data_IF_521730367338
#
_entry.id   IF_521730367338
#
_cell.length_a   1.000
_cell.length_b   1.000
_cell.length_c   1.000
_cell.angle_alpha   90.00
_cell.angle_beta   90.00
_cell.angle_gamma   90.00
#
_symmetry.space_group_name_H-M   'P 1'
#
loop_
_entity.id
_entity.type
_entity.pdbx_description
1 polymer ?
#
# COMPACT_ATOMS: atom_id res chain seq x y z
N UNK A 1 -29.77 23.66 -11.04
CA UNK A 1 -29.24 23.12 -12.63
C UNK A 1 -28.15 22.99 -11.46
N UNK A 2 -26.97 22.00 -11.42
CA UNK A 2 -25.83 21.97 -11.27
C UNK A 2 -25.01 21.41 -12.50
N UNK A 3 -23.44 21.86 -12.03
CA UNK A 3 -22.47 21.21 -13.19
C UNK A 3 -21.55 21.33 -12.37
N UNK A 4 -21.18 19.65 -12.73
CA UNK A 4 -19.86 19.18 -12.28
C UNK A 4 -19.20 19.23 -13.54
N UNK A 5 -18.07 19.75 -13.15
CA UNK A 5 -16.70 19.43 -14.48
C UNK A 5 -15.28 18.42 -13.70
N UNK A 6 -15.13 17.62 -14.89
CA UNK A 6 -14.38 16.92 -14.21
C UNK A 6 -13.26 17.22 -14.17
N UNK A 7 -12.30 17.20 -13.08
CA UNK A 7 -11.03 17.28 -13.02
C UNK A 7 -9.84 15.92 -13.29
N UNK A 8 -8.77 16.33 -13.58
CA UNK A 8 -7.18 15.77 -13.29
C UNK A 8 -8.01 14.21 -12.65
N UNK A 9 -8.14 14.30 -10.93
CA UNK A 9 -8.67 13.15 -9.93
C UNK A 9 -9.74 12.42 -10.28
N UNK A 10 -10.91 13.05 -11.04
CA UNK A 10 -11.37 12.06 -11.41
C UNK A 10 -11.97 11.55 -12.96
N UNK A 11 -11.34 11.78 -13.48
CA UNK A 11 -11.10 11.29 -14.96
C UNK A 11 -10.60 10.00 -14.68
N UNK A 12 -10.55 9.14 -15.93
CA UNK A 12 -10.47 7.58 -15.64
C UNK A 12 -11.03 6.83 -15.04
N UNK A 13 -12.34 7.20 -14.22
CA UNK A 13 -13.33 6.67 -13.69
C UNK A 13 -14.49 6.25 -14.33
N UNK A 14 -15.38 5.59 -14.04
CA UNK A 14 -16.60 5.61 -15.07
C UNK A 14 -17.59 6.32 -14.17
N UNK A 15 -18.29 6.74 -14.75
CA UNK A 15 -19.44 7.89 -14.28
C UNK A 15 -20.38 7.13 -13.37
N UNK A 16 -20.76 5.77 -13.34
CA UNK A 16 -21.79 5.53 -11.96
C UNK A 16 -20.81 5.64 -10.87
N UNK A 17 -19.85 5.44 -10.44
CA UNK A 17 -18.48 5.28 -9.72
C UNK A 17 -18.45 6.78 -9.23
N UNK A 18 -18.51 7.81 -10.00
CA UNK A 18 -18.09 8.96 -10.06
C UNK A 18 -19.44 9.68 -9.02
N UNK A 19 -20.67 9.55 -9.61
CA UNK A 19 -21.94 9.95 -9.50
C UNK A 19 -22.46 9.09 -8.18
N UNK A 20 -21.63 8.36 -7.31
CA UNK A 20 -21.74 7.77 -6.19
C UNK A 20 -21.16 8.63 -5.15
N UNK A 21 -20.06 9.06 -5.55
CA UNK A 21 -19.32 9.60 -4.61
C UNK A 21 -19.54 11.00 -4.69
N UNK A 22 -20.38 11.72 -5.75
CA UNK A 22 -20.69 13.29 -5.73
C UNK A 22 -22.22 12.90 -4.96
N UNK A 23 -22.86 12.10 -4.94
CA UNK A 23 -24.13 12.14 -4.72
C UNK A 23 -24.05 11.03 -3.66
N UNK A 24 -23.37 10.67 -2.57
CA UNK A 24 -23.43 9.55 -1.57
C UNK A 24 -24.70 8.92 -0.76
N UNK A 25 -25.68 10.02 -0.98
CA UNK A 25 -27.09 10.16 -0.65
C UNK A 25 -27.86 9.59 -1.52
N UNK A 26 -27.45 9.00 -2.50
CA UNK A 26 -28.34 8.49 -3.75
C UNK A 26 -28.00 7.15 -4.03
N UNK A 27 -29.30 6.49 -3.73
CA UNK A 27 -29.14 5.23 -3.72
C UNK A 27 -28.81 4.62 -5.51
N UNK A 28 -28.33 3.56 -5.50
CA UNK A 28 -27.51 3.29 -7.20
C UNK A 28 -28.81 3.52 -8.31
N UNK A 29 -30.19 2.68 -7.76
CA UNK A 29 -31.57 2.56 -8.30
C UNK A 29 -32.06 4.01 -8.89
N UNK A 30 -32.23 4.85 -8.23
CA UNK A 30 -32.03 6.53 -8.27
C UNK A 30 -30.91 7.05 -9.27
N UNK A 31 -29.74 6.77 -9.11
CA UNK A 31 -29.33 7.44 -9.85
C UNK A 31 -29.03 6.52 -11.34
N UNK A 32 -29.30 5.36 -11.86
CA UNK A 32 -29.49 4.74 -13.55
C UNK A 32 -30.80 5.49 -13.19
N UNK A 33 -31.59 5.57 -12.80
CA UNK A 33 -33.18 6.20 -12.96
C UNK A 33 -33.33 7.62 -13.75
N UNK A 34 -32.08 8.47 -12.59
CA UNK A 34 -31.79 9.68 -13.84
C UNK A 34 -31.54 9.75 -14.47
N UNK A 35 -30.01 9.18 -15.01
CA UNK A 35 -29.44 8.75 -16.38
C UNK A 35 -30.33 8.60 -16.74
N UNK A 36 -31.32 7.71 -17.23
CA UNK A 36 -32.25 7.05 -18.28
C UNK A 36 -33.49 7.93 -18.33
N UNK A 37 -33.38 8.84 -17.27
CA UNK A 37 -34.83 10.18 -17.46
C UNK A 37 -33.86 11.42 -18.23
N UNK A 38 -32.70 11.04 -18.40
CA UNK A 38 -31.87 12.63 -18.68
C UNK A 38 -31.88 13.58 -17.61
N UNK A 39 -32.33 13.38 -16.28
CA UNK A 39 -32.05 14.27 -15.27
C UNK A 39 -30.80 14.18 -14.70
N UNK A 40 -29.93 13.27 -15.09
CA UNK A 40 -28.20 13.84 -15.39
C UNK A 40 -27.58 13.26 -16.58
N UNK A 41 -26.56 14.13 -17.15
CA UNK A 41 -26.35 14.25 -18.37
C UNK A 41 -24.61 14.06 -18.59
N UNK A 42 -24.03 13.67 -19.06
CA UNK A 42 -23.10 13.92 -19.97
C UNK A 42 -22.61 14.46 -20.93
N UNK A 43 -21.53 15.67 -21.14
CA UNK A 43 -21.68 16.83 -21.98
C UNK A 43 -22.71 16.81 -22.55
N UNK A 44 -24.30 16.65 -22.16
CA UNK A 44 -25.07 17.37 -22.66
C UNK A 44 -26.04 16.25 -22.99
N UNK A 45 -25.51 14.95 -23.25
CA UNK A 45 -25.98 13.26 -23.56
C UNK A 45 -26.63 12.71 -22.89
N UNK A 46 -27.35 11.46 -23.09
CA UNK A 46 -27.81 10.59 -22.28
C UNK A 46 -26.72 10.43 -21.94
N UNK A 47 -26.73 9.67 -20.65
CA UNK A 47 -26.14 8.59 -20.39
C UNK A 47 -26.42 7.32 -20.02
N UNK A 48 -25.89 6.20 -19.95
CA UNK A 48 -25.70 4.67 -19.15
C UNK A 48 -25.21 4.87 -17.97
N UNK A 49 -23.97 5.59 -17.05
CA UNK A 49 -23.29 4.91 -16.27
C UNK A 49 -22.35 4.35 -16.47
N UNK A 50 -21.92 3.83 -17.61
CA UNK A 50 -20.77 2.95 -17.39
C UNK A 50 -19.48 3.53 -18.36
N UNK A 51 -19.86 4.84 -19.05
CA UNK A 51 -18.70 6.10 -19.69
C UNK A 51 -17.63 6.13 -18.51
N UNK A 52 -16.61 6.29 -19.29
CA UNK A 52 -15.66 6.50 -18.50
C UNK A 52 -15.51 8.11 -18.61
N UNK A 53 -15.46 8.75 -17.70
CA UNK A 53 -15.15 10.38 -17.91
C UNK A 53 -13.65 10.41 -17.89
N UNK A 54 -13.47 11.76 -19.08
CA UNK A 54 -12.36 12.08 -19.34
C UNK A 54 -12.09 13.82 -18.70
N UNK A 55 -10.91 14.18 -18.68
CA UNK A 55 -10.91 16.05 -17.73
C UNK A 55 -11.58 16.53 -18.82
N UNK A 56 -12.30 17.41 -18.52
CA UNK A 56 -12.85 18.69 -19.19
C UNK A 56 -14.39 18.19 -19.16
N UNK A 57 -14.79 16.67 -19.41
CA UNK A 57 -16.11 16.78 -18.74
C UNK A 57 -17.22 16.94 -18.02
N UNK A 58 -18.34 17.65 -18.83
CA UNK A 58 -19.13 17.97 -17.98
C UNK A 58 -20.64 17.17 -17.75
N UNK A 59 -20.68 17.16 -16.53
CA UNK A 59 -21.65 16.11 -15.88
C UNK A 59 -22.68 17.29 -15.52
N UNK A 60 -24.21 17.19 -15.97
CA UNK A 60 -25.28 17.98 -15.35
C UNK A 60 -26.16 17.22 -14.88
N UNK A 61 -26.51 17.72 -13.93
CA UNK A 61 -28.07 17.17 -12.55
C UNK A 61 -28.95 18.36 -12.71
N UNK A 62 -29.73 18.31 -13.40
CA UNK A 62 -31.01 18.92 -13.45
C UNK A 62 -31.90 18.47 -12.17
N UNK A 63 -31.50 18.62 -10.54
CA UNK A 63 -32.35 18.89 -9.80
C UNK A 63 -32.16 20.31 -8.94
N UNK A 64 -33.19 20.39 -8.24
CA UNK A 64 -33.64 21.69 -7.36
C UNK A 64 -32.61 21.61 -6.65
N UNK A 65 -32.34 22.89 -6.06
CA UNK A 65 -30.82 22.91 -4.83
C UNK A 65 -31.38 22.17 -3.53
N UNK A 66 -32.42 22.16 -3.16
CA UNK A 66 -32.77 21.40 -2.24
C UNK A 66 -32.16 19.75 -2.12
N UNK A 67 -33.16 19.80 -3.11
CA UNK A 67 -32.93 17.76 -3.99
C UNK A 67 -31.39 17.67 -4.18
N UNK A 68 -30.21 18.18 -4.48
CA UNK A 68 -29.01 18.09 -4.90
C UNK A 68 -28.21 18.20 -3.46
N UNK A 69 -28.75 19.32 -2.94
CA UNK A 69 -28.37 19.39 -1.25
C UNK A 69 -28.42 18.18 -0.46
N UNK A 70 -29.48 17.54 -0.23
CA UNK A 70 -29.94 16.22 -0.17
C UNK A 70 -29.25 15.04 -0.20
N UNK A 71 -28.89 14.99 -2.01
CA UNK A 71 -28.49 14.19 -2.07
C UNK A 71 -26.58 13.97 -2.50
N UNK A 72 -26.15 15.38 -2.14
CA UNK A 72 -24.74 15.38 -2.23
C UNK A 72 -24.31 15.36 -1.18
N UNK A 73 -24.78 15.41 -0.05
CA UNK A 73 -24.71 15.74 1.54
C UNK A 73 -23.60 17.20 1.53
N UNK A 74 -24.48 17.92 0.54
CA UNK A 74 -23.86 19.11 0.72
C UNK A 74 -23.87 20.08 2.15
N UNK A 75 -23.15 20.57 2.77
CA UNK A 75 -22.95 20.80 4.27
C UNK A 75 -22.17 20.15 5.28
N UNK A 76 -21.79 18.95 4.55
CA UNK A 76 -20.94 18.66 6.03
C UNK A 76 -19.25 18.47 4.94
N UNK A 77 -18.40 19.33 4.74
CA UNK A 77 -17.25 19.14 4.41
C UNK A 77 -16.59 17.68 5.07
N UNK A 78 -15.73 17.29 4.16
CA UNK A 78 -15.31 15.72 5.04
C UNK A 78 -14.01 16.34 6.26
N UNK A 79 -14.57 15.82 7.49
CA UNK A 79 -13.47 16.10 8.81
C UNK A 79 -12.08 15.95 8.36
N UNK A 80 -11.73 16.36 8.24
CA UNK A 80 -10.12 16.31 7.81
C UNK A 80 -8.99 16.27 9.13
N UNK A 81 -9.67 16.09 10.22
CA UNK A 81 -9.23 16.13 11.29
C UNK A 81 -8.08 15.49 11.71
N UNK A 82 -8.18 13.95 11.25
CA UNK A 82 -7.43 12.85 12.12
C UNK A 82 -6.53 12.62 10.41
N UNK A 83 -6.84 13.18 9.47
CA UNK A 83 -5.31 13.19 8.17
C UNK A 83 -4.61 14.49 8.80
N UNK A 84 -5.05 15.45 9.65
CA UNK A 84 -4.19 16.36 10.03
C UNK A 84 -3.18 16.09 11.39
N UNK A 85 -4.08 15.46 11.92
CA UNK A 85 -3.53 14.55 13.36
C UNK A 85 -2.71 13.70 13.10
N UNK A 86 -2.72 12.90 11.96
CA UNK A 86 -1.75 11.86 11.51
C UNK A 86 -0.60 12.75 11.20
N UNK A 87 -0.65 13.57 10.03
CA UNK A 87 0.47 14.04 9.94
C UNK A 87 1.33 14.43 10.60
N UNK A 88 0.86 15.04 12.00
CA UNK A 88 1.64 16.01 13.17
C UNK A 88 2.26 15.12 13.85
N UNK A 89 1.47 13.64 14.10
CA UNK A 89 1.58 12.53 15.14
C UNK A 89 2.35 11.61 14.95
N UNK A 90 2.62 11.40 13.61
CA UNK A 90 3.45 10.14 13.15
C UNK A 90 4.40 11.07 12.81
N UNK A 91 5.37 10.35 13.36
CA UNK A 91 6.91 10.94 13.07
C UNK A 91 7.70 9.85 11.78
N UNK A 92 8.69 10.29 11.67
CA UNK A 92 10.01 9.44 10.58
C UNK A 92 9.28 8.96 9.34
N UNK A 93 8.55 9.28 9.10
CA UNK A 93 8.04 9.10 8.18
C UNK A 93 8.64 10.20 6.74
N UNK A 94 9.07 9.51 5.93
CA UNK A 94 9.87 10.36 4.84
C UNK A 94 9.47 10.10 3.57
N UNK A 95 9.62 11.07 2.60
CA UNK A 95 8.86 11.13 1.09
C UNK A 95 10.96 10.49 0.23
N UNK A 96 10.55 9.86 0.07
CA UNK A 96 11.50 9.09 -1.15
C UNK A 96 11.23 9.47 -2.69
N UNK A 97 10.34 9.67 -3.27
CA UNK A 97 10.21 10.34 -4.68
C UNK A 97 8.60 10.62 -4.54
N UNK A 98 8.23 12.09 -5.23
CA UNK A 98 7.49 12.54 -5.36
C UNK A 98 7.10 13.04 -6.86
N UNK A 99 5.89 12.93 -7.68
CA UNK A 99 5.58 13.53 -8.94
C UNK A 99 4.40 14.30 -9.04
N UNK A 100 3.46 14.18 -9.86
CA UNK A 100 1.83 15.10 -10.09
C UNK A 100 1.32 13.98 -9.36
N UNK A 101 1.87 12.27 -10.00
CA UNK A 101 0.84 11.13 -9.88
C UNK A 101 1.03 10.49 -8.44
N UNK A 102 1.91 10.59 -8.40
CA UNK A 102 2.97 9.24 -7.31
C UNK A 102 3.49 9.75 -5.95
N UNK A 103 3.46 8.76 -4.98
CA UNK A 103 4.19 9.27 -3.83
C UNK A 103 5.00 8.16 -3.47
N UNK A 104 6.20 8.13 -2.79
CA UNK A 104 6.93 6.83 -2.79
C UNK A 104 7.14 7.62 -1.01
N UNK A 105 6.73 6.70 0.05
CA UNK A 105 7.09 6.98 1.32
C UNK A 105 8.04 5.64 2.13
N UNK A 106 8.98 6.24 2.87
CA UNK A 106 9.49 5.39 3.48
C UNK A 106 8.85 5.15 4.76
N UNK A 107 8.44 4.23 5.33
CA UNK A 107 7.48 3.87 6.54
C UNK A 107 8.31 3.27 7.77
N UNK A 108 8.48 4.36 9.15
CA UNK A 108 8.99 3.37 9.59
C UNK A 108 7.95 2.21 10.63
N UNK A 109 9.13 0.98 11.38
CA UNK A 109 8.04 0.34 11.91
C UNK A 109 7.48 0.62 12.94
N UNK A 110 6.29 0.34 13.58
CA UNK A 110 5.69 0.72 14.79
C UNK A 110 4.19 1.41 13.91
N UNK A 111 4.43 1.76 12.63
CA UNK A 111 3.04 2.76 11.65
C UNK A 111 2.13 1.26 11.34
N UNK A 112 1.04 1.72 11.12
CA UNK A 112 -0.01 0.92 9.75
C UNK A 112 0.06 1.68 8.72
N UNK A 113 0.28 0.86 7.83
CA UNK A 113 0.09 1.12 6.67
C UNK A 113 -1.67 1.57 6.37
N UNK A 114 -2.86 0.94 6.93
CA UNK A 114 -4.03 1.43 6.79
C UNK A 114 -4.74 0.96 8.25
N UNK A 115 -5.54 2.08 8.43
CA UNK A 115 -6.05 1.86 9.76
C UNK A 115 -6.93 0.49 10.10
N UNK A 116 -6.75 -0.09 11.08
CA UNK A 116 -7.77 -1.77 11.21
C UNK A 116 -8.86 -0.94 12.07
N UNK A 117 -8.49 0.20 13.19
CA UNK A 117 -10.34 0.17 13.67
C UNK A 117 -9.99 1.70 13.60
N UNK A 118 -11.19 1.96 13.21
CA UNK A 118 -11.37 3.57 13.06
C UNK A 118 -10.58 5.04 13.58
N UNK A 119 -10.03 4.35 15.29
CA UNK A 119 -9.61 5.17 15.85
C UNK A 119 -8.35 5.39 15.47
N UNK A 120 -7.61 4.53 14.93
CA UNK A 120 -6.03 4.33 14.62
C UNK A 120 -6.30 6.01 13.65
N UNK A 121 -4.56 6.27 13.73
CA UNK A 121 -3.67 6.61 12.72
C UNK A 121 -2.58 5.74 11.83
N UNK A 122 -2.74 5.78 10.60
CA UNK A 122 -2.15 4.96 9.90
C UNK A 122 -1.53 6.05 8.76
N UNK A 123 -0.75 5.40 8.02
CA UNK A 123 0.13 5.81 6.70
C UNK A 123 -0.69 6.35 5.64
N UNK A 124 -1.91 5.69 5.36
CA UNK A 124 -2.65 6.55 4.43
C UNK A 124 -3.46 7.57 4.85
N UNK A 125 -3.78 8.11 5.94
CA UNK A 125 -4.11 9.25 6.95
C UNK A 125 -3.34 10.62 6.72
N UNK A 126 -1.45 9.73 7.31
CA UNK A 126 -0.55 10.71 6.93
C UNK A 126 -0.18 11.16 6.00
N UNK A 127 -0.34 10.31 4.52
CA UNK A 127 -0.17 11.01 2.90
C UNK A 127 -0.86 11.74 2.92
N UNK A 128 -2.44 12.08 2.93
CA UNK A 128 -3.46 12.82 3.15
C UNK A 128 -3.26 13.92 3.33
N UNK A 129 -2.88 13.96 4.79
CA UNK A 129 -2.46 15.24 5.34
C UNK A 129 -1.46 15.78 5.12
N UNK A 130 -0.22 14.96 4.37
CA UNK A 130 0.67 15.72 3.70
C UNK A 130 0.44 16.54 2.84
N UNK A 131 -0.36 15.77 1.91
CA UNK A 131 -0.92 16.63 0.33
C UNK A 131 -1.28 18.05 1.17
N UNK A 132 -2.53 17.37 2.17
CA UNK A 132 -3.46 18.99 2.52
C UNK A 132 -2.48 20.08 2.65
N UNK A 133 -1.36 19.48 3.55
CA UNK A 133 -0.55 20.46 4.51
C UNK A 133 0.52 20.95 3.37
N UNK A 134 1.10 20.63 2.29
CA UNK A 134 1.63 21.42 0.96
C UNK A 134 0.99 21.93 -0.05
N UNK A 135 -0.46 22.19 0.21
CA UNK A 135 -1.54 22.83 -0.77
C UNK A 135 -1.66 21.68 -2.09
N UNK A 136 -1.42 20.42 -1.93
CA UNK A 136 -1.65 19.58 -3.63
C UNK A 136 -2.20 19.29 -3.68
N UNK A 137 -3.20 18.87 -2.73
CA UNK A 137 -4.74 18.78 -2.80
C UNK A 137 -5.87 20.17 -2.24
N UNK A 138 -7.26 19.57 -2.57
CA UNK A 138 -7.43 20.54 -1.52
C UNK A 138 -8.60 19.45 -0.90
N UNK A 139 -9.48 20.19 -0.07
CA UNK A 139 -10.41 18.98 1.05
C UNK A 139 -11.10 18.87 0.32
N UNK A 140 -12.09 20.35 -0.70
CA UNK A 140 -13.45 19.93 -1.51
C UNK A 140 -12.71 18.53 -2.89
N UNK A 141 -11.72 18.48 -3.10
CA UNK A 141 -11.10 17.33 -3.63
C UNK A 141 -11.53 15.79 -3.18
N UNK A 142 -11.41 15.59 -1.74
CA UNK A 142 -11.70 14.39 -0.89
C UNK A 142 -12.73 14.06 -1.44
N UNK A 143 -13.80 14.87 -1.70
CA UNK A 143 -15.62 14.47 -2.18
C UNK A 143 -15.19 13.63 -3.15
N UNK A 144 -14.43 13.50 -3.91
CA UNK A 144 -14.83 12.53 -5.33
C UNK A 144 -13.40 11.30 -5.53
N UNK A 145 -11.72 12.37 -4.63
CA UNK A 145 -10.91 11.01 -4.80
C UNK A 145 -10.18 10.75 -3.52
N UNK A 146 -9.97 10.13 -3.16
CA UNK A 146 -8.89 9.85 -1.72
C UNK A 146 -7.54 9.80 -2.41
N UNK A 147 -6.73 10.27 -1.87
CA UNK A 147 -5.25 9.89 -2.31
C UNK A 147 -4.84 8.33 -1.47
N UNK A 148 -4.08 7.48 -1.98
CA UNK A 148 -4.18 6.30 -1.16
C UNK A 148 -2.89 5.58 -1.54
N UNK A 149 -2.36 4.68 -0.35
CA UNK A 149 -1.52 3.43 -0.20
C UNK A 149 -2.17 2.41 -1.69
N UNK A 150 -0.81 1.96 -2.53
CA UNK A 150 -1.32 1.63 -3.14
C UNK A 150 -0.76 -0.16 -3.09
N UNK A 151 0.83 -0.69 -2.01
CA UNK A 151 0.62 -1.96 -1.45
C UNK A 151 0.94 -1.45 0.38
N UNK A 152 0.82 -2.63 1.00
CA UNK A 152 0.66 -2.83 2.36
C UNK A 152 1.99 -3.01 2.96
N UNK A 153 2.44 -2.80 3.99
CA UNK A 153 3.74 -3.42 4.65
C UNK A 153 2.70 -3.73 6.23
N UNK A 154 3.19 -4.79 6.93
CA UNK A 154 2.90 -5.00 7.89
C UNK A 154 3.36 -3.89 9.21
N UNK A 155 2.83 -4.06 10.13
CA UNK A 155 2.71 -2.56 11.42
C UNK A 155 4.33 -2.34 11.52
N UNK A 156 5.23 -3.64 11.70
CA UNK A 156 6.01 -3.72 12.36
C UNK A 156 7.48 -3.57 11.38
N UNK A 157 6.57 -3.83 10.18
CA UNK A 157 7.96 -3.79 8.80
C UNK A 157 8.10 -2.55 8.33
N UNK A 158 9.42 -1.88 7.92
CA UNK A 158 9.67 -0.52 7.72
C UNK A 158 9.71 -0.58 6.01
N UNK A 159 10.07 0.32 5.52
CA UNK A 159 10.12 0.79 4.06
C UNK A 159 9.05 1.83 3.19
N UNK A 160 9.58 1.07 1.39
CA UNK A 160 9.00 1.51 0.74
C UNK A 160 7.65 1.04 0.81
N UNK A 161 6.66 2.10 0.52
CA UNK A 161 5.11 2.15 -0.17
C UNK A 161 4.72 3.05 -0.63
N UNK A 162 4.32 2.19 -1.51
CA UNK A 162 3.62 2.66 -2.81
C UNK A 162 2.57 3.93 -3.02
N UNK A 163 2.31 4.95 -3.10
CA UNK A 163 0.87 5.96 -3.43
C UNK A 163 0.73 6.65 -4.28
N UNK A 164 -0.49 6.34 -4.67
CA UNK A 164 -1.27 7.32 -5.92
C UNK A 164 -1.54 8.78 -5.38
N UNK A 165 -1.33 9.54 -6.25
CA UNK A 165 -1.68 10.67 -5.63
C UNK A 165 -2.76 11.73 -6.40
N UNK A 166 -3.17 10.90 -7.44
CA UNK A 166 -4.14 10.91 -8.49
C UNK A 166 -4.64 9.74 -8.93
N UNK A 167 -5.73 9.74 -9.63
CA UNK A 167 -6.53 8.31 -9.88
C UNK A 167 -6.07 7.50 -10.79
N UNK A 168 -5.28 8.35 -11.64
CA UNK A 168 -4.89 7.86 -13.05
C UNK A 168 -3.09 7.20 -12.11
N UNK A 169 -2.61 8.05 -11.84
CA UNK A 169 -1.43 7.55 -10.51
C UNK A 169 -1.38 6.05 -9.54
N UNK A 170 -3.38 6.05 -8.81
CA UNK A 170 -3.71 4.56 -8.39
C UNK A 170 -3.35 3.72 -8.91
N UNK A 171 -4.40 3.90 -10.51
CA UNK A 171 -5.15 2.76 -11.39
C UNK A 171 -3.47 2.30 -11.26
N UNK A 172 -2.66 2.78 -12.60
CA UNK A 172 -0.86 2.82 -12.94
C UNK A 172 -0.33 2.03 -11.94
N UNK A 173 -0.51 2.42 -10.83
CA UNK A 173 0.56 1.37 -9.34
C UNK A 173 -0.11 0.22 -9.57
N UNK A 174 -1.36 0.20 -9.17
CA UNK A 174 -2.01 -0.93 -9.12
C UNK A 174 -2.37 -2.07 -9.92
N UNK A 175 -1.83 -1.47 -11.27
CA UNK A 175 -1.63 -2.46 -12.75
C UNK A 175 -0.59 -3.14 -12.42
N UNK A 176 0.33 -2.47 -12.04
CA UNK A 176 2.61 -2.90 -12.13
C UNK A 176 2.54 -4.02 -11.18
N UNK A 177 1.42 -3.67 -9.90
CA UNK A 177 1.34 -4.20 -8.79
C UNK A 177 0.91 -5.69 -9.10
N UNK A 178 -0.22 -5.84 -9.91
CA UNK A 178 -1.05 -7.21 -9.95
C UNK A 178 -0.71 -7.73 -11.15
N UNK A 179 0.15 -7.17 -11.76
CA UNK A 179 0.98 -7.97 -13.05
C UNK A 179 2.17 -7.86 -12.65
N UNK A 180 2.94 -8.13 -11.23
CA UNK A 180 4.35 -8.29 -11.04
C UNK A 180 5.37 -7.64 -11.07
N UNK A 181 4.90 -6.49 -12.54
CA UNK A 181 5.94 -5.82 -13.32
C UNK A 181 7.17 -4.82 -12.22
N UNK A 182 6.49 -4.06 -11.09
CA UNK A 182 7.41 -3.46 -10.04
C UNK A 182 7.92 -4.75 -9.16
N UNK A 183 9.22 -4.71 -8.92
CA UNK A 183 9.90 -6.08 -8.40
C UNK A 183 10.10 -4.98 -6.94
N UNK A 184 10.08 -5.91 -5.66
CA UNK A 184 9.91 -5.01 -4.65
C UNK A 184 11.23 -6.21 -3.72
N UNK A 185 12.16 -5.63 -2.70
CA UNK A 185 12.97 -6.26 -2.51
C UNK A 185 13.29 -6.14 -1.16
N UNK A 186 13.34 -7.01 -0.17
CA UNK A 186 13.38 -6.82 1.28
C UNK A 186 14.59 -7.21 2.00
N UNK A 187 14.91 -6.57 2.81
CA UNK A 187 16.20 -6.92 3.61
C UNK A 187 15.32 -7.60 4.88
N UNK A 188 15.97 -8.78 5.50
CA UNK A 188 15.99 -9.66 6.86
C UNK A 188 17.09 -10.11 7.30
N UNK A 189 17.07 -10.38 8.97
CA UNK A 189 18.04 -11.42 9.03
C UNK A 189 16.93 -12.55 9.76
N UNK A 190 17.46 -13.78 9.77
CA UNK A 190 17.25 -14.92 9.76
C UNK A 190 17.60 -15.41 10.46
N UNK A 191 17.10 -16.77 11.20
CA UNK A 191 17.40 -17.61 11.96
C UNK A 191 18.28 -18.68 11.36
N UNK A 192 19.73 -19.26 11.70
CA UNK A 192 20.36 -20.60 10.60
C UNK A 192 21.25 -19.88 9.56
N UNK A 193 21.97 -20.97 8.94
CA UNK A 193 22.83 -20.75 7.82
C UNK A 193 22.13 -20.85 6.56
N UNK A 194 22.17 -19.95 5.95
CA UNK A 194 21.65 -19.99 4.59
C UNK A 194 22.87 -19.59 3.43
N UNK A 195 23.28 -20.03 2.58
CA UNK A 195 24.61 -20.02 1.89
C UNK A 195 24.42 -19.93 0.13
N UNK A 196 23.02 -20.12 -0.34
CA UNK A 196 22.94 -20.29 -1.44
C UNK A 196 21.50 -19.18 -1.47
N UNK A 197 21.17 -18.77 -2.85
CA UNK A 197 19.94 -18.25 -3.35
C UNK A 197 18.66 -19.64 -3.31
N UNK A 198 17.45 -19.31 -2.80
CA UNK A 198 16.57 -20.30 -3.32
C UNK A 198 15.15 -19.65 -3.59
N UNK A 199 14.42 -20.26 -4.40
CA UNK A 199 13.14 -19.97 -4.72
C UNK A 199 11.79 -21.09 -3.46
N UNK A 200 11.48 -20.60 -2.71
CA UNK A 200 10.16 -20.70 -2.07
C UNK A 200 8.82 -20.95 -2.93
N UNK A 201 8.56 -22.05 -3.46
CA UNK A 201 6.91 -22.25 -3.49
C UNK A 201 6.11 -22.47 -2.54
N UNK A 202 4.49 -22.56 -2.46
CA UNK A 202 3.61 -23.01 -1.67
C UNK A 202 2.43 -22.32 -1.72
N UNK A 203 1.53 -22.47 -0.89
CA UNK A 203 0.30 -22.02 -0.41
C UNK A 203 -0.12 -21.77 0.61
N UNK A 204 -0.44 -20.18 1.02
CA UNK A 204 -0.93 -19.79 2.02
C UNK A 204 -2.19 -19.26 2.45
N UNK A 205 -2.30 -19.81 3.27
CA UNK A 205 -3.84 -19.68 3.93
C UNK A 205 -3.91 -18.54 5.56
N UNK A 206 -4.88 -17.91 5.48
CA UNK A 206 -4.51 -17.15 6.24
C UNK A 206 -5.84 -17.25 7.37
N UNK A 207 -6.04 -17.49 8.28
CA UNK A 207 -7.07 -17.58 9.56
C UNK A 207 -7.36 -16.25 10.01
N UNK A 208 -8.38 -15.67 9.33
CA UNK A 208 -8.80 -14.26 10.21
C UNK A 208 -9.02 -13.64 11.74
N UNK A 209 -9.50 -15.05 12.03
CA UNK A 209 -9.82 -15.11 14.01
C UNK A 209 -8.17 -14.68 13.92
N UNK A 210 -7.34 -15.44 13.78
CA UNK A 210 -5.87 -15.08 14.77
C UNK A 210 -5.32 -14.32 14.38
N UNK A 211 -5.52 -13.67 12.53
CA UNK A 211 -4.85 -12.83 11.94
C UNK A 211 -3.19 -13.43 12.09
N UNK A 212 -3.41 -15.09 11.83
CA UNK A 212 -2.04 -15.57 11.10
C UNK A 212 -2.25 -16.39 10.36
N UNK A 213 -1.17 -16.81 9.33
CA UNK A 213 -0.95 -17.25 8.53
C UNK A 213 -0.35 -18.86 8.42
N UNK A 214 -0.39 -19.92 7.67
CA UNK A 214 0.17 -21.02 7.75
C UNK A 214 0.47 -21.10 6.33
N UNK A 215 1.57 -21.89 6.14
CA UNK A 215 2.04 -22.47 4.74
C UNK A 215 2.01 -23.63 4.44
N UNK A 216 1.75 -24.14 3.26
CA UNK A 216 1.36 -25.60 2.73
C UNK A 216 2.32 -25.64 1.67
N UNK A 217 3.11 -26.58 1.49
CA UNK A 217 4.11 -26.97 0.12
C UNK A 217 3.18 -27.07 -0.38
N UNK A 218 2.15 -28.31 -0.31
CA UNK A 218 1.38 -28.36 -1.91
C UNK A 218 -0.33 -28.30 -1.40
N UNK A 219 -1.02 -27.87 -2.73
CA UNK A 219 -2.19 -27.55 -2.86
C UNK A 219 -3.27 -28.43 -2.11
N UNK A 220 -2.76 -29.87 -2.20
CA UNK A 220 -3.62 -30.89 -1.96
C UNK A 220 -3.35 -31.21 -0.45
N UNK A 221 -2.75 -30.76 0.30
CA UNK A 221 -2.69 -29.92 1.82
C UNK A 221 -3.67 -28.72 2.34
N UNK A 222 -3.44 -27.91 1.54
CA UNK A 222 -4.07 -26.54 1.96
C UNK A 222 -5.47 -26.80 1.85
N UNK A 223 -6.00 -25.48 2.22
CA UNK A 223 -7.77 -25.60 2.60
C UNK A 223 -7.73 -24.20 1.13
N UNK A 224 -8.93 -24.80 0.42
CA UNK A 224 -9.57 -24.00 -0.91
C UNK A 224 -9.07 -22.72 -0.98
N UNK A 225 -9.37 -21.92 -0.10
CA UNK A 225 -9.41 -20.65 -0.02
C UNK A 225 -7.38 -20.04 0.10
N UNK A 226 -6.70 -21.23 -0.07
CA UNK A 226 -5.11 -20.85 0.10
C UNK A 226 -4.74 -19.82 -1.15
N UNK A 227 -4.50 -19.07 -0.75
CA UNK A 227 -3.07 -18.72 -1.94
C UNK A 227 -1.92 -18.77 -2.18
N UNK A 228 -1.42 -18.98 -3.97
CA UNK A 228 -0.60 -19.71 -4.45
C UNK A 228 1.05 -18.10 -3.62
N UNK A 229 2.11 -18.57 -2.94
CA UNK A 229 2.79 -17.67 -2.95
C UNK A 229 4.22 -18.06 -2.99
N UNK A 230 5.46 -17.08 -4.04
CA UNK A 230 6.55 -17.51 -4.35
C UNK A 230 7.05 -16.22 -4.05
N UNK A 231 8.47 -16.60 -2.98
CA UNK A 231 9.19 -16.10 -2.58
C UNK A 231 10.83 -16.51 -2.72
N UNK A 232 11.51 -15.36 -3.29
CA UNK A 232 12.92 -16.04 -3.48
C UNK A 232 13.73 -15.21 -2.35
N UNK A 233 14.89 -15.91 -2.01
CA UNK A 233 16.06 -15.08 -1.36
C UNK A 233 17.28 -15.55 -1.86
N UNK A 234 18.14 -14.75 -1.57
CA UNK A 234 19.93 -14.34 -1.29
C UNK A 234 20.25 -14.07 -0.62
N UNK A 235 21.43 -14.90 0.08
CA UNK A 235 22.30 -14.42 1.46
C UNK A 235 23.11 -13.78 0.59
N UNK A 236 23.11 -12.08 1.46
CA UNK A 236 24.07 -11.20 1.28
C UNK A 236 24.58 -11.24 2.49
N UNK A 237 24.79 -11.60 3.86
CA UNK A 237 26.30 -12.08 4.98
C UNK A 237 25.60 -13.14 5.78
N UNK A 238 26.43 -13.73 6.06
CA UNK A 238 26.23 -15.16 7.30
C UNK A 238 27.56 -15.18 8.24
N UNK A 239 26.97 -14.80 9.50
CA UNK A 239 27.93 -14.81 10.63
C UNK A 239 27.33 -15.58 12.10
N UNK A 240 28.01 -16.29 12.20
CA UNK A 240 27.34 -17.28 13.13
C UNK A 240 26.28 -18.38 13.71
N UNK A 241 24.95 -18.27 13.58
CA UNK A 241 23.77 -18.90 13.65
C UNK A 241 22.78 -17.70 12.88
N UNK A 242 23.21 -17.06 12.40
CA UNK A 242 22.44 -15.98 11.61
C UNK A 242 22.62 -15.67 10.17
N UNK A 243 22.27 -15.23 9.21
CA UNK A 243 21.65 -14.85 7.56
C UNK A 243 21.55 -13.35 7.60
N UNK A 244 22.17 -12.37 6.96
CA UNK A 244 21.27 -11.16 6.20
C UNK A 244 21.18 -11.87 4.76
N UNK A 245 19.84 -11.72 4.73
CA UNK A 245 18.78 -12.14 3.34
C UNK A 245 18.58 -10.47 2.58
N UNK A 246 18.57 -10.90 1.46
CA UNK A 246 18.13 -9.99 0.49
C UNK A 246 16.77 -11.25 -0.28
N UNK A 247 15.50 -10.58 0.01
CA UNK A 247 14.62 -11.39 -0.59
C UNK A 247 13.49 -10.56 -1.39
N UNK A 248 13.36 -10.94 -2.64
CA UNK A 248 12.53 -10.63 -3.35
C UNK A 248 11.05 -11.23 -3.40
N UNK A 249 10.50 -10.13 -3.24
CA UNK A 249 8.82 -10.40 -2.71
C UNK A 249 8.06 -10.53 -4.14
N UNK A 250 8.06 -12.04 -4.78
CA UNK A 250 7.27 -12.11 -6.28
C UNK A 250 5.12 -11.59 -5.97
N UNK A 251 5.18 -12.69 -5.25
CA UNK A 251 3.45 -12.15 -4.50
C UNK A 251 3.19 -11.89 -3.16
N UNK A 252 2.39 -10.52 -2.71
CA UNK A 252 2.46 -10.22 -2.10
C UNK A 252 1.06 -10.54 -0.86
N UNK A 253 1.54 -11.41 -0.21
CA UNK A 253 0.39 -11.43 1.15
C UNK A 253 0.83 -11.37 2.23
N UNK A 254 -0.38 -11.59 3.07
CA UNK A 254 -0.01 -10.86 4.46
C UNK A 254 0.69 -11.83 5.17
N UNK A 255 2.01 -11.37 5.78
CA UNK A 255 3.23 -11.99 6.63
C UNK A 255 3.48 -12.57 6.10
N UNK A 256 3.88 -12.89 4.24
CA UNK A 256 4.05 -14.38 3.86
C UNK A 256 5.80 -14.03 3.78
N UNK A 257 6.51 -13.15 3.86
CA UNK A 257 8.42 -13.52 4.03
C UNK A 257 8.37 -14.39 5.59
N UNK A 258 7.78 -13.30 6.12
CA UNK A 258 7.72 -14.26 7.78
C UNK A 258 7.40 -15.50 8.34
N UNK A 259 6.58 -16.11 7.39
CA UNK A 259 5.74 -17.44 7.64
C UNK A 259 6.70 -18.20 6.70
N UNK A 260 7.06 -17.48 5.60
CA UNK A 260 7.56 -18.85 4.43
C UNK A 260 8.93 -19.01 4.71
N UNK A 261 9.65 -18.10 4.83
CA UNK A 261 11.48 -18.63 6.01
C UNK A 261 11.22 -19.19 7.13
N UNK A 262 9.84 -18.53 8.37
CA UNK A 262 9.33 -19.87 9.00
C UNK A 262 9.53 -21.11 8.96
N UNK A 263 8.89 -21.55 7.67
CA UNK A 263 8.38 -22.80 7.67
C UNK A 263 9.23 -23.64 7.15
N UNK A 264 10.97 -23.35 6.77
CA UNK A 264 11.69 -23.78 6.08
C UNK A 264 12.80 -23.79 7.30
N UNK A 265 12.32 -23.72 8.82
CA UNK A 265 13.57 -23.55 9.73
C UNK A 265 13.93 -22.44 9.82
N UNK A 266 13.77 -21.01 9.37
CA UNK A 266 14.69 -19.59 9.15
C UNK A 266 13.85 -18.36 9.84
N UNK A 267 13.77 -18.89 11.11
CA UNK A 267 12.42 -17.58 11.37
C UNK A 267 12.93 -16.40 11.40
N UNK A 268 12.65 -14.77 10.76
CA UNK A 268 13.29 -14.22 11.12
C UNK A 268 13.41 -13.74 12.36
N UNK A 269 14.54 -13.02 12.86
CA UNK A 269 15.11 -12.28 14.14
C UNK A 269 13.80 -11.60 14.40
N UNK A 270 13.78 -11.42 15.79
CA UNK A 270 12.36 -10.45 16.39
C UNK A 270 11.01 -10.70 16.02
N UNK A 271 10.78 -11.83 15.55
CA UNK A 271 9.24 -11.75 14.67
C UNK A 271 8.64 -12.59 16.03
N UNK A 272 7.29 -11.87 16.64
CA UNK A 272 6.86 -12.35 17.64
C UNK A 272 6.02 -13.33 17.32
N UNK A 273 5.40 -13.76 16.22
CA UNK A 273 4.34 -14.86 15.54
C UNK A 273 4.88 -15.89 14.97
N UNK A 274 5.82 -16.23 14.31
CA UNK A 274 6.73 -17.02 13.65
C UNK A 274 7.87 -17.17 14.04
N UNK A 275 8.59 -16.18 15.04
CA UNK A 275 10.01 -16.46 15.48
C UNK A 275 9.74 -17.57 16.50
N UNK A 276 11.38 -17.97 16.84
CA UNK A 276 12.07 -18.21 18.04
C UNK A 276 12.07 -17.13 19.43
N UNK A 277 10.76 -17.96 20.25
CA UNK A 277 10.33 -17.12 21.49
C UNK A 277 11.71 -16.91 22.08
N UNK A 278 12.98 -18.45 22.25
CA UNK A 278 14.29 -18.37 22.86
C UNK A 278 15.18 -17.18 22.07
N UNK A 279 15.19 -16.99 20.89
CA UNK A 279 16.21 -16.64 20.61
C UNK A 279 15.58 -14.99 20.19
N UNK A 280 14.25 -14.78 20.36
CA UNK A 280 13.62 -13.32 20.47
C UNK A 280 14.01 -12.77 21.97
N UNK A 281 13.93 -13.21 23.02
CA UNK A 281 14.00 -12.97 24.37
C UNK A 281 15.36 -13.01 24.32
N UNK A 282 16.29 -13.29 23.57
CA UNK A 282 17.80 -12.59 23.78
C UNK A 282 18.18 -11.18 23.12
N UNK A 283 17.44 -11.69 21.65
CA UNK A 283 17.72 -10.30 20.93
C UNK A 283 17.32 -9.11 21.93
N UNK A 284 15.77 -9.26 22.40
CA UNK A 284 15.30 -8.42 23.06
C UNK A 284 15.90 -7.75 24.50
N UNK A 285 16.90 -9.15 24.93
CA UNK A 285 17.56 -8.10 26.28
C UNK A 285 18.78 -7.64 25.65
N UNK A 286 19.59 -7.93 24.62
CA UNK A 286 21.11 -7.62 24.43
C UNK A 286 20.84 -6.34 23.38
N UNK A 287 19.93 -6.12 22.50
CA UNK A 287 19.87 -5.41 21.44
C UNK A 287 17.99 -4.39 21.79
N UNK A 288 17.44 -4.63 22.65
CA UNK A 288 15.79 -3.74 22.66
C UNK A 288 15.31 -4.72 21.52
N UNK A 289 15.46 -5.83 20.54
CA UNK A 289 14.46 -5.97 19.31
C UNK A 289 13.45 -6.66 19.97
N UNK A 290 12.33 -5.72 19.28
CA UNK A 290 10.72 -5.98 20.25
C UNK A 290 9.83 -6.27 18.67
N UNK A 291 9.91 -6.28 17.64
CA UNK A 291 9.69 -6.67 16.57
C UNK A 291 10.55 -7.46 15.26
N UNK A 292 10.12 -7.86 14.64
CA UNK A 292 10.65 -8.47 13.14
C UNK A 292 11.79 -7.71 12.38
N UNK A 293 13.16 -8.16 12.36
CA UNK A 293 14.04 -6.92 11.45
C UNK A 293 13.62 -7.51 9.68
N UNK A 294 12.68 -6.99 9.37
CA UNK A 294 12.32 -7.01 7.88
C UNK A 294 12.11 -5.48 7.31
N UNK A 295 12.91 -5.06 6.05
CA UNK A 295 12.45 -4.25 5.93
C UNK A 295 12.43 -3.61 4.42
N UNK A 296 11.63 -3.25 4.04
CA UNK A 296 10.68 -3.20 2.53
C UNK A 296 11.68 -1.86 1.87
N UNK A 297 13.36 -2.24 1.56
CA UNK A 297 14.44 -1.91 1.10
C UNK A 297 14.65 -0.97 -0.33
N UNK A 298 14.07 -1.77 -1.31
CA UNK A 298 14.12 -1.40 -2.50
C UNK A 298 13.06 -1.58 -3.75
N UNK A 299 12.44 -0.83 -4.27
CA UNK A 299 11.85 -1.28 -5.45
C UNK A 299 12.25 -0.65 -6.74
N UNK A 300 11.64 -1.46 -7.70
CA UNK A 300 12.53 -1.44 -9.13
C UNK A 300 11.13 -1.37 -10.02
N UNK A 301 10.82 -0.58 -10.56
CA UNK A 301 9.68 0.11 -11.57
C UNK A 301 10.06 -0.71 -12.93
N UNK A 302 9.22 -1.12 -14.05
CA UNK A 302 9.53 -1.71 -15.19
C UNK A 302 10.13 -1.07 -16.35
N UNK A 303 10.63 -1.13 -17.11
CA UNK A 303 11.53 -0.38 -17.87
C UNK A 303 10.66 0.38 -19.10
N UNK A 304 9.52 -0.38 -19.09
CA UNK A 304 8.15 0.11 -19.76
C UNK A 304 7.35 0.63 -19.52
N UNK A 305 7.53 1.41 -18.28
CA UNK A 305 6.36 2.09 -17.91
C UNK A 305 5.80 3.63 -18.43
N UNK A 306 4.39 3.14 -19.04
CA UNK A 306 3.99 4.67 -19.45
C UNK A 306 3.09 5.29 -18.68
N UNK A 307 2.23 6.77 -18.97
CA UNK A 307 1.38 7.16 -18.50
C UNK A 307 1.98 7.96 -17.09
N UNK A 308 0.67 7.91 -16.63
CA UNK A 308 1.30 8.57 -15.10
C UNK A 308 2.77 7.94 -14.72
N UNK A 309 3.06 6.83 -14.95
CA UNK A 309 4.70 6.09 -14.18
C UNK A 309 5.57 6.44 -14.85
N UNK A 310 5.41 7.18 -16.47
CA UNK A 310 6.65 7.24 -17.41
C UNK A 310 7.80 7.59 -16.56
N UNK A 311 7.38 8.77 -15.69
CA UNK A 311 8.70 9.74 -15.08
C UNK A 311 9.95 8.89 -14.18
N UNK A 312 8.83 7.40 -13.70
CA UNK A 312 9.51 6.31 -13.01
C UNK A 312 10.49 5.15 -13.44
N UNK A 313 10.22 5.16 -15.23
CA UNK A 313 10.66 4.30 -15.93
C UNK A 313 11.98 3.71 -16.10
N UNK A 314 11.94 2.30 -15.53
CA UNK A 314 13.37 2.14 -15.61
C UNK A 314 13.91 2.63 -13.90
N UNK A 315 13.27 3.15 -13.25
CA UNK A 315 13.70 3.71 -11.84
C UNK A 315 13.66 2.62 -10.93
N UNK A 316 15.12 2.98 -10.08
CA UNK A 316 15.33 1.84 -8.79
C UNK A 316 15.50 3.18 -7.87
N UNK A 317 14.51 2.52 -6.76
CA UNK A 317 14.24 3.54 -5.53
C UNK A 317 14.53 2.77 -3.78
N UNK A 318 15.56 3.20 -3.54
CA UNK A 318 16.43 2.76 -1.85
C UNK A 318 15.30 3.60 -1.09
N UNK A 319 15.36 2.78 0.32
CA UNK A 319 14.79 3.07 1.38
C UNK A 319 16.09 2.51 2.12
N UNK A 320 16.70 4.07 3.27
CA UNK A 320 17.93 3.93 4.02
C UNK A 320 17.02 2.94 5.21
N UNK A 321 17.92 2.09 5.35
CA UNK A 321 17.80 1.17 6.77
C UNK A 321 17.65 1.81 7.95
N UNK A 322 16.61 1.63 8.66
CA UNK A 322 16.33 1.71 10.47
C UNK A 322 17.61 1.79 11.03
N UNK A 323 18.03 3.02 11.61
CA UNK A 323 18.85 3.19 12.83
C UNK A 323 19.36 1.56 13.52
N UNK A 324 18.06 0.89 14.46
CA UNK A 324 18.34 -0.08 14.79
C UNK A 324 18.88 -0.99 14.26
N UNK A 325 17.99 -1.64 12.93
CA UNK A 325 18.67 -2.55 11.95
C UNK A 325 19.95 -2.36 11.56
N UNK A 326 20.58 -1.13 11.34
CA UNK A 326 22.03 -0.85 10.96
C UNK A 326 23.01 -1.61 12.27
N UNK A 327 22.70 -1.12 13.61
CA UNK A 327 22.88 -1.26 14.71
C UNK A 327 22.83 -3.13 15.11
N UNK A 328 21.76 -3.73 14.98
CA UNK A 328 22.24 -5.26 14.88
C UNK A 328 22.41 -5.88 14.08
N UNK A 329 22.79 -5.12 12.39
CA UNK A 329 23.93 -5.62 11.63
C UNK A 329 25.40 -6.06 12.15
N UNK A 330 25.46 -4.53 12.63
CA UNK A 330 27.24 -4.64 12.93
C UNK A 330 27.25 -5.45 13.73
N UNK A 331 26.28 -5.25 15.31
CA UNK A 331 27.09 -5.81 16.38
C UNK A 331 26.94 -7.48 16.25
N UNK A 332 26.40 -8.08 14.88
CA UNK A 332 26.09 -9.21 14.39
C UNK A 332 26.97 -9.71 13.47
N UNK A 333 28.23 -8.93 13.53
CA UNK A 333 28.64 -9.28 12.51
C UNK A 333 28.12 -9.72 10.68
N UNK A 334 26.96 -8.80 10.65
CA UNK A 334 26.29 -9.21 9.58
C UNK A 334 26.33 -8.22 7.96
N UNK A 335 27.26 -7.22 8.65
CA UNK A 335 27.58 -6.15 6.66
C UNK A 335 27.61 -6.53 6.11
N UNK A 336 26.79 -6.34 4.95
CA UNK A 336 27.79 -7.07 3.72
C UNK A 336 28.94 -6.56 3.26
N UNK A 337 29.62 -7.15 2.78
CA UNK A 337 31.25 -6.95 2.25
C UNK A 337 30.29 -5.53 1.03
N UNK A 338 30.96 -4.61 0.95
CA UNK A 338 31.06 -3.42 0.07
C UNK A 338 31.42 -3.73 -1.27
N UNK A 339 30.78 -4.74 -1.73
CA UNK A 339 30.84 -4.52 -3.27
C UNK A 339 30.49 -3.92 -4.16
N UNK A 340 31.88 -3.25 -4.63
CA UNK A 340 32.15 -2.29 -5.52
C UNK A 340 30.67 -2.14 -6.43
#
# INVERSE_FOLDING_TARGET
MQLLTIGKNQAGQRLDKFLKKALPNAGTGFLYKMLRKKNITLNGKKAEGKEILAQGDEVKCFFSEETYASLSGAGAAEDTSDYRKAYRSLKDISVLYEDENILLLNKPAGVLTQKAKPEDLSLNEWLIGHLLAAAAIKETDLATFHPSVCNRLDRNTSGIVLCGKTLAGSQALSRIIKDRSVKKYYQTVCKGKILQESTLEGYLYKDERTNTVQVFPDMAEAPEDASFIKTIYTPSAVAGEYTLLTVELVTGKTHQIRAHLASTGHPLLGDTKYGDNKLNRRMQSEYSLHHQLLHAGRVCFPEEAEGPLAKVSGQTFDAPLPHKFAEILQALNLTPDSAC
#
